data_IF_405298590933
#
_entry.id   IF_405298590933
#
_cell.length_a   1.000
_cell.length_b   1.000
_cell.length_c   1.000
_cell.angle_alpha   90.00
_cell.angle_beta   90.00
_cell.angle_gamma   90.00
#
_symmetry.space_group_name_H-M   'P 1'
#
loop_
_entity.id
_entity.type
_entity.pdbx_description
1 polymer ?
#
# COMPACT_ATOMS: atom_id res chain seq x y z
N UNK A 1 37.93 -16.58 9.12
CA UNK A 1 36.85 -17.13 8.44
C UNK A 1 36.70 -18.13 7.53
N UNK A 2 35.33 -18.93 7.87
CA UNK A 2 35.36 -20.42 6.96
C UNK A 2 35.00 -19.36 5.42
N UNK A 3 35.77 -20.57 4.87
CA UNK A 3 35.10 -20.58 2.99
C UNK A 3 33.89 -20.80 2.70
N UNK A 4 33.57 -19.36 1.82
CA UNK A 4 32.31 -19.20 1.53
C UNK A 4 32.49 -20.96 0.55
N UNK A 5 31.68 -21.84 0.63
CA UNK A 5 31.85 -22.78 -0.31
C UNK A 5 30.76 -22.56 -1.73
N UNK A 6 31.63 -22.86 -2.91
CA UNK A 6 31.20 -22.08 -3.95
C UNK A 6 29.60 -22.27 -4.17
N UNK A 7 28.70 -21.63 -4.77
CA UNK A 7 27.56 -22.08 -4.64
C UNK A 7 26.85 -23.23 -5.28
N UNK A 8 26.29 -24.03 -4.61
CA UNK A 8 25.74 -25.30 -5.44
C UNK A 8 24.36 -25.37 -6.34
N UNK A 9 25.23 -25.17 -7.76
CA UNK A 9 24.03 -25.21 -8.55
C UNK A 9 23.01 -26.49 -8.11
N UNK A 10 21.22 -25.62 -8.47
CA UNK A 10 20.24 -26.72 -8.56
C UNK A 10 20.32 -27.78 -9.17
N UNK A 11 20.11 -29.10 -8.06
CA UNK A 11 20.41 -30.49 -9.16
C UNK A 11 19.75 -30.69 -10.79
N UNK A 12 18.55 -29.50 -10.66
CA UNK A 12 17.96 -29.42 -11.41
C UNK A 12 18.82 -29.33 -12.79
N UNK A 13 19.01 -27.68 -12.47
CA UNK A 13 19.89 -26.72 -13.89
C UNK A 13 21.13 -27.81 -14.28
N UNK A 14 21.96 -28.67 -13.29
CA UNK A 14 22.65 -29.95 -13.53
C UNK A 14 21.94 -30.82 -14.22
N UNK A 15 21.18 -31.12 -14.51
CA UNK A 15 20.09 -32.27 -15.24
C UNK A 15 19.91 -31.05 -16.53
N UNK A 16 20.25 -30.16 -16.58
CA UNK A 16 19.73 -29.16 -17.72
C UNK A 16 20.51 -29.04 -18.46
N UNK A 17 21.92 -28.86 -18.04
CA UNK A 17 23.13 -28.47 -18.46
C UNK A 17 23.56 -29.69 -19.48
N UNK A 18 23.11 -31.15 -18.92
CA UNK A 18 23.57 -32.10 -19.00
C UNK A 18 25.33 -32.52 -19.38
N UNK A 19 26.38 -31.32 -18.83
CA UNK A 19 27.58 -31.34 -19.24
C UNK A 19 28.10 -30.68 -19.50
N UNK A 20 27.15 -29.73 -20.19
CA UNK A 20 27.07 -28.49 -21.26
C UNK A 20 27.70 -27.49 -20.50
N UNK A 21 28.23 -26.85 -21.10
CA UNK A 21 29.56 -25.42 -20.27
C UNK A 21 28.22 -24.01 -20.43
N UNK A 22 28.64 -23.55 -19.58
CA UNK A 22 27.76 -21.62 -19.28
C UNK A 22 29.00 -20.83 -19.72
N UNK A 23 28.62 -19.95 -21.01
CA UNK A 23 29.57 -19.01 -20.65
C UNK A 23 29.84 -18.22 -20.36
N UNK A 24 30.44 -16.98 -20.41
CA UNK A 24 30.38 -15.58 -19.51
C UNK A 24 30.85 -14.68 -20.02
N UNK A 25 30.06 -13.43 -20.52
CA UNK A 25 29.95 -12.54 -21.03
C UNK A 25 29.87 -11.46 -20.22
N UNK A 26 30.24 -10.03 -20.43
CA UNK A 26 29.59 -8.73 -20.33
C UNK A 26 28.54 -8.43 -21.23
N UNK A 27 27.44 -7.66 -20.45
CA UNK A 27 26.01 -7.27 -20.83
C UNK A 27 26.31 -6.26 -22.38
N UNK A 28 27.49 -5.17 -22.29
CA UNK A 28 28.39 -4.94 -23.39
C UNK A 28 28.71 -6.01 -24.74
N UNK A 29 28.88 -6.50 -24.49
CA UNK A 29 29.18 -7.87 -25.36
C UNK A 29 28.54 -8.65 -25.87
N UNK A 30 27.13 -8.49 -25.67
CA UNK A 30 26.06 -9.52 -25.99
C UNK A 30 24.59 -8.28 -26.65
N UNK A 31 25.29 -6.95 -26.39
CA UNK A 31 23.81 -6.08 -26.40
C UNK A 31 25.03 -4.86 -26.64
N UNK A 32 24.22 -3.63 -27.74
CA UNK A 32 24.30 -2.36 -27.53
C UNK A 32 23.94 -1.35 -26.28
N UNK A 33 24.32 -1.09 -25.58
CA UNK A 33 23.72 -0.58 -24.32
C UNK A 33 24.60 1.05 -24.57
N UNK A 34 23.57 1.79 -24.51
CA UNK A 34 23.40 3.21 -24.24
C UNK A 34 22.30 4.29 -23.49
N UNK A 35 22.92 5.16 -23.31
CA UNK A 35 22.15 6.50 -22.67
C UNK A 35 21.12 7.12 -23.57
N UNK A 36 18.99 6.94 -23.01
CA UNK A 36 18.10 7.81 -23.85
C UNK A 36 18.65 9.51 -23.48
N UNK A 37 18.31 9.75 -24.56
CA UNK A 37 18.52 11.57 -24.46
C UNK A 37 17.17 12.31 -24.60
N UNK A 38 16.90 13.34 -24.30
CA UNK A 38 15.85 14.22 -24.23
C UNK A 38 15.92 15.43 -25.38
N UNK A 39 15.09 15.57 -26.10
CA UNK A 39 14.94 17.10 -26.80
C UNK A 39 14.61 18.55 -25.89
N UNK A 40 15.58 19.70 -25.88
CA UNK A 40 15.65 20.37 -25.22
C UNK A 40 15.01 21.91 -25.68
N UNK A 41 14.37 22.42 -24.76
CA UNK A 41 12.83 22.20 -24.02
C UNK A 41 11.80 20.98 -24.49
N UNK A 42 11.37 19.99 -23.86
CA UNK A 42 10.67 18.82 -24.50
C UNK A 42 9.05 19.89 -24.83
N UNK A 43 8.83 20.56 -24.68
CA UNK A 43 7.51 21.50 -24.77
C UNK A 43 7.73 21.70 -26.39
N UNK A 44 8.67 22.14 -27.08
CA UNK A 44 8.56 22.40 -28.58
C UNK A 44 8.30 21.22 -29.43
N UNK A 45 8.82 20.08 -28.59
CA UNK A 45 8.56 18.72 -29.10
C UNK A 45 7.62 17.95 -29.05
N UNK A 46 6.66 18.54 -27.80
CA UNK A 46 5.70 17.43 -27.56
C UNK A 46 4.33 17.27 -29.06
N UNK A 47 3.45 16.22 -29.32
CA UNK A 47 2.77 16.69 -30.90
C UNK A 47 1.64 15.69 -29.86
N UNK A 48 0.02 16.09 -30.50
CA UNK A 48 -0.98 15.43 -30.24
C UNK A 48 -0.87 14.29 -31.41
N UNK A 49 -0.32 14.98 -32.67
CA UNK A 49 -0.39 14.19 -34.10
C UNK A 49 0.17 12.75 -33.48
N UNK A 50 -1.49 11.54 -34.83
CA UNK A 50 -1.24 10.75 -34.78
C UNK A 50 0.18 9.97 -35.19
N UNK A 51 0.76 11.34 -36.26
CA UNK A 51 2.59 10.50 -36.85
C UNK A 51 3.49 10.52 -35.93
N UNK A 52 3.15 11.46 -34.75
CA UNK A 52 4.39 11.54 -33.45
C UNK A 52 4.84 10.19 -33.22
N UNK A 53 5.81 10.16 -32.90
CA UNK A 53 6.34 8.81 -32.30
C UNK A 53 6.26 8.84 -31.00
N UNK A 54 5.86 7.84 -30.30
CA UNK A 54 5.69 7.24 -28.62
C UNK A 54 6.68 7.87 -27.84
N UNK A 55 6.73 8.47 -27.34
CA UNK A 55 7.48 9.37 -26.33
C UNK A 55 7.48 8.17 -24.76
N UNK A 56 8.65 7.45 -24.42
CA UNK A 56 8.52 6.62 -23.62
C UNK A 56 8.99 7.24 -22.29
N UNK A 57 8.43 7.34 -21.20
CA UNK A 57 8.86 8.20 -19.77
C UNK A 57 8.99 6.93 -18.67
N UNK A 58 9.21 7.32 -17.38
CA UNK A 58 9.19 6.39 -16.33
C UNK A 58 7.82 6.29 -16.10
N UNK A 59 7.05 7.00 -16.31
CA UNK A 59 5.11 7.13 -15.67
C UNK A 59 4.38 6.28 -16.65
N UNK A 60 4.94 5.69 -18.14
CA UNK A 60 4.21 4.88 -19.13
C UNK A 60 4.66 3.33 -17.98
N UNK A 61 5.73 3.22 -17.54
CA UNK A 61 5.42 1.82 -16.90
C UNK A 61 4.74 1.51 -15.71
N UNK A 62 4.06 0.47 -15.52
CA UNK A 62 3.03 -0.15 -14.36
C UNK A 62 4.24 -1.29 -13.68
N UNK A 63 4.25 -0.85 -11.82
CA UNK A 63 5.12 -1.77 -11.33
C UNK A 63 4.30 -3.24 -11.29
N UNK A 64 5.60 -3.82 -11.56
CA UNK A 64 5.55 -6.13 -12.28
C UNK A 64 5.20 -5.82 -13.71
N UNK A 65 4.76 -5.22 -14.87
CA UNK A 65 4.83 -5.17 -16.20
C UNK A 65 5.99 -5.43 -16.91
N UNK A 66 6.46 -6.71 -17.03
CA UNK A 66 7.37 -7.32 -18.15
C UNK A 66 7.49 -5.87 -19.60
N UNK A 67 6.40 -5.39 -20.19
CA UNK A 67 5.96 -4.64 -21.47
C UNK A 67 6.20 -3.18 -20.94
N UNK A 68 6.28 -2.82 -22.06
CA UNK A 68 5.58 -0.95 -22.34
C UNK A 68 5.32 -1.03 -23.49
N UNK A 69 3.66 -1.08 -23.55
CA UNK A 69 3.10 -1.37 -24.98
C UNK A 69 1.88 -0.35 -25.57
N UNK A 70 2.17 0.58 -24.80
CA UNK A 70 1.72 1.91 -24.97
C UNK A 70 1.87 3.17 -24.28
N UNK A 71 2.39 4.78 -24.52
CA UNK A 71 2.40 6.21 -24.18
C UNK A 71 1.62 6.47 -24.15
N UNK A 72 1.44 7.92 -23.24
CA UNK A 72 0.44 9.09 -22.79
C UNK A 72 1.01 9.98 -23.93
N UNK A 73 2.20 10.68 -24.17
CA UNK A 73 2.96 11.27 -25.00
C UNK A 73 3.50 10.93 -26.30
N UNK A 74 3.94 11.86 -27.17
CA UNK A 74 4.42 11.57 -28.49
C UNK A 74 5.26 12.64 -28.60
N UNK A 75 6.39 12.42 -29.57
CA UNK A 75 7.02 13.54 -29.93
C UNK A 75 7.01 14.11 -31.48
N UNK A 76 7.33 14.80 -32.09
CA UNK A 76 7.87 15.35 -33.10
C UNK A 76 9.26 14.76 -34.09
N UNK A 77 8.78 14.08 -35.16
CA UNK A 77 10.22 13.42 -35.69
C UNK A 77 11.17 14.64 -35.85
N UNK A 78 11.96 15.78 -35.68
CA UNK A 78 11.96 16.66 -34.80
C UNK A 78 13.09 16.27 -33.96
N UNK A 79 12.21 15.99 -32.95
CA UNK A 79 12.33 15.60 -31.46
C UNK A 79 12.71 14.19 -31.02
N UNK A 80 12.78 13.58 -32.38
CA UNK A 80 13.16 12.18 -32.34
C UNK A 80 14.89 12.13 -32.80
N UNK A 81 14.88 13.27 -33.82
CA UNK A 81 16.52 13.34 -34.00
C UNK A 81 17.58 13.87 -32.80
N UNK A 82 16.86 14.47 -31.87
CA UNK A 82 17.31 14.82 -30.26
C UNK A 82 17.73 13.77 -29.21
N UNK A 83 16.91 12.21 -29.75
CA UNK A 83 16.52 11.59 -28.54
C UNK A 83 17.34 10.62 -28.59
N UNK A 84 16.69 8.95 -27.96
CA UNK A 84 17.13 8.10 -28.31
C UNK A 84 15.87 6.89 -29.03
N UNK A 85 15.76 6.81 -30.56
CA UNK A 85 14.77 5.93 -30.72
C UNK A 85 15.49 4.55 -30.95
N UNK A 86 13.98 4.09 -30.18
CA UNK A 86 14.50 2.40 -30.44
C UNK A 86 13.11 1.78 -30.88
N UNK A 87 13.13 0.69 -31.12
CA UNK A 87 12.57 -0.65 -31.69
C UNK A 87 11.91 -1.51 -31.06
N UNK A 88 10.69 -2.05 -31.68
CA UNK A 88 9.73 -3.22 -30.65
C UNK A 88 10.77 -4.58 -30.06
N UNK A 89 10.84 -5.09 -29.45
CA UNK A 89 12.30 -6.27 -28.90
C UNK A 89 13.03 -5.23 -28.23
N UNK A 90 13.74 -4.45 -28.16
CA UNK A 90 14.41 -3.89 -27.88
C UNK A 90 14.45 -3.40 -25.72
N UNK A 91 15.43 -2.99 -24.99
CA UNK A 91 15.07 -3.13 -23.94
C UNK A 91 15.35 -1.83 -23.25
N UNK A 92 15.04 -1.78 -22.23
CA UNK A 92 15.01 -0.51 -21.78
C UNK A 92 14.91 -0.62 -20.30
N UNK A 93 16.22 0.01 -19.32
CA UNK A 93 16.18 0.04 -17.80
C UNK A 93 16.64 1.29 -17.46
N UNK A 94 15.79 1.94 -16.06
CA UNK A 94 15.92 2.47 -15.46
C UNK A 94 17.29 3.06 -14.97
N UNK A 95 17.53 4.29 -14.88
CA UNK A 95 19.03 4.99 -14.56
C UNK A 95 18.25 5.69 -13.16
N UNK A 96 17.38 6.12 -12.88
CA UNK A 96 16.67 7.10 -11.84
C UNK A 96 15.82 6.35 -10.66
N UNK A 97 15.34 6.46 -9.66
CA UNK A 97 14.17 6.33 -8.58
C UNK A 97 13.90 4.79 -8.67
N UNK A 98 14.09 3.97 -9.22
CA UNK A 98 13.60 2.44 -9.63
C UNK A 98 14.96 1.68 -10.36
N UNK A 99 16.39 1.64 -9.63
CA UNK A 99 17.63 1.64 -10.42
C UNK A 99 17.31 -0.23 -11.53
N UNK A 100 17.74 0.19 -12.55
CA UNK A 100 18.49 -1.28 -13.21
C UNK A 100 16.92 -1.70 -13.39
N UNK A 101 15.56 -1.35 -12.93
CA UNK A 101 14.28 -2.53 -13.64
C UNK A 101 14.45 -2.55 -14.97
N UNK A 102 14.32 -3.83 -15.56
CA UNK A 102 14.05 -3.99 -17.33
C UNK A 102 12.63 -3.57 -17.30
N UNK A 103 12.33 -3.44 -18.91
CA UNK A 103 11.91 -3.66 -19.43
C UNK A 103 11.78 -3.75 -20.80
N UNK A 104 10.61 -4.46 -21.43
CA UNK A 104 11.00 -4.96 -23.57
C UNK A 104 10.01 -3.57 -23.84
N UNK A 105 10.34 -3.60 -25.19
CA UNK A 105 9.13 -2.52 -26.28
C UNK A 105 8.54 -3.21 -26.62
N UNK A 106 7.13 -2.78 -26.58
CA UNK A 106 6.27 -4.05 -27.47
C UNK A 106 5.88 -2.80 -28.72
N UNK A 107 6.30 -1.72 -28.67
CA UNK A 107 6.43 -0.15 -29.64
C UNK A 107 7.37 0.26 -30.01
N UNK A 108 7.52 0.92 -31.07
CA UNK A 108 8.82 1.88 -31.65
C UNK A 108 8.59 2.76 -31.27
N UNK A 109 9.62 3.52 -30.56
CA UNK A 109 9.71 4.78 -29.66
C UNK A 109 10.73 5.12 -29.51
N UNK A 110 10.67 6.34 -28.83
CA UNK A 110 11.80 7.15 -28.52
C UNK A 110 11.96 7.72 -26.86
N UNK A 111 13.27 7.09 -26.31
CA UNK A 111 13.35 6.95 -24.86
C UNK A 111 14.16 8.81 -24.31
N UNK A 112 13.52 9.05 -22.98
CA UNK A 112 13.95 10.00 -22.38
C UNK A 112 15.44 9.77 -21.73
N UNK A 113 15.74 10.76 -21.24
CA UNK A 113 17.45 10.34 -20.89
C UNK A 113 17.76 9.97 -19.07
N UNK A 114 16.62 9.37 -18.49
CA UNK A 114 16.37 8.87 -17.27
C UNK A 114 16.19 7.70 -17.61
N UNK A 115 16.40 6.75 -18.95
CA UNK A 115 16.50 5.28 -19.74
C UNK A 115 17.76 5.29 -19.83
N UNK A 116 18.22 3.92 -19.99
CA UNK A 116 19.65 3.09 -20.48
C UNK A 116 18.75 2.50 -21.33
N UNK A 117 19.65 2.06 -22.63
CA UNK A 117 18.59 1.02 -23.58
C UNK A 117 19.29 -0.53 -23.42
N UNK A 118 18.71 -1.24 -24.19
CA UNK A 118 19.76 -2.75 -24.73
C UNK A 118 19.12 -2.54 -25.70
N UNK A 119 19.70 -2.78 -26.97
CA UNK A 119 19.87 -3.22 -28.66
C UNK A 119 20.42 -3.88 -29.24
N UNK A 120 19.94 -4.49 -30.19
CA UNK A 120 21.09 -5.12 -31.36
C UNK A 120 21.71 -6.49 -30.14
N UNK A 121 20.57 -7.45 -29.07
CA UNK A 121 21.04 -8.58 -28.56
C UNK A 121 20.98 -9.67 -29.53
N UNK A 122 22.22 -9.88 -28.83
CA UNK A 122 23.04 -11.34 -29.62
C UNK A 122 21.77 -12.22 -29.84
N UNK A 123 21.62 -13.09 -30.84
CA UNK A 123 20.84 -14.19 -31.02
C UNK A 123 21.54 -15.31 -29.99
N UNK A 124 22.79 -15.45 -29.65
CA UNK A 124 22.89 -16.35 -28.13
C UNK A 124 22.40 -16.23 -26.75
N UNK A 125 21.34 -14.85 -27.11
CA UNK A 125 20.38 -14.87 -25.55
C UNK A 125 18.92 -14.97 -26.32
N UNK A 126 18.17 -15.84 -25.40
CA UNK A 126 17.00 -15.13 -25.76
C UNK A 126 16.22 -14.11 -24.51
N UNK A 127 15.08 -13.25 -25.44
CA UNK A 127 15.08 -11.81 -24.69
C UNK A 127 14.52 -12.12 -23.45
N UNK A 128 13.78 -13.12 -23.14
CA UNK A 128 13.19 -13.39 -21.95
C UNK A 128 13.57 -13.31 -20.82
N UNK A 129 14.56 -14.56 -21.25
CA UNK A 129 16.11 -15.12 -20.41
C UNK A 129 16.75 -14.24 -19.76
N UNK A 130 16.73 -12.79 -20.93
CA UNK A 130 17.86 -11.89 -20.00
C UNK A 130 17.22 -10.71 -19.25
N UNK A 131 15.51 -10.70 -19.76
CA UNK A 131 14.55 -9.68 -18.76
C UNK A 131 14.71 -10.61 -17.54
N UNK A 132 14.19 -12.32 -16.88
CA UNK A 132 14.73 -12.55 -16.04
C UNK A 132 15.72 -12.43 -15.63
N UNK A 133 17.01 -12.67 -15.98
CA UNK A 133 17.72 -12.33 -15.56
C UNK A 133 18.57 -10.67 -14.92
N UNK A 134 18.05 -9.79 -15.44
CA UNK A 134 17.96 -8.48 -15.01
C UNK A 134 17.44 -8.20 -14.39
N UNK A 135 15.95 -8.90 -14.15
CA UNK A 135 15.41 -8.93 -12.91
C UNK A 135 15.38 -9.74 -11.77
N UNK A 136 16.61 -10.53 -11.73
CA UNK A 136 17.12 -10.91 -10.55
C UNK A 136 17.44 -10.31 -9.10
N UNK A 137 17.52 -10.76 -7.85
CA UNK A 137 17.76 -9.71 -6.81
C UNK A 137 19.50 -9.97 -6.84
N UNK A 138 19.98 -10.89 -7.49
CA UNK A 138 21.92 -10.81 -7.65
C UNK A 138 21.79 -10.04 -8.67
N UNK A 139 21.09 -9.61 -10.00
CA UNK A 139 21.82 -8.12 -10.46
C UNK A 139 21.35 -6.56 -9.82
N UNK A 140 20.07 -6.72 -9.20
CA UNK A 140 19.39 -5.77 -8.44
C UNK A 140 21.00 -5.37 -7.74
N UNK A 141 20.74 -6.58 -6.32
CA UNK A 141 22.20 -6.28 -5.58
C UNK A 141 23.53 -5.63 -5.92
N UNK A 142 23.82 -6.13 -7.23
CA UNK A 142 25.28 -5.74 -8.15
C UNK A 142 24.30 -4.13 -8.30
N UNK A 143 23.35 -3.67 -9.30
CA UNK A 143 23.27 -2.10 -8.84
C UNK A 143 23.80 -1.65 -8.07
N UNK A 144 22.85 -2.17 -6.68
CA UNK A 144 23.33 -1.07 -5.63
C UNK A 144 23.98 -0.89 -5.02
N UNK A 145 25.20 -1.88 -5.16
CA UNK A 145 26.49 -1.97 -5.13
C UNK A 145 27.23 -1.07 -5.43
N UNK A 146 27.45 -1.44 -6.85
CA UNK A 146 28.06 -0.13 -7.76
C UNK A 146 27.51 1.26 -7.50
N UNK A 147 26.43 1.58 -6.92
CA UNK A 147 25.65 2.93 -6.85
C UNK A 147 26.19 3.45 -5.63
N UNK A 148 26.29 2.33 -4.60
CA UNK A 148 26.92 2.92 -3.13
C UNK A 148 28.21 2.93 -3.12
N UNK A 149 28.94 2.54 -4.13
CA UNK A 149 30.44 2.57 -3.71
C UNK A 149 31.21 3.52 -5.00
N UNK A 150 30.38 4.62 -5.33
CA UNK A 150 30.87 5.88 -5.78
C UNK A 150 30.03 6.65 -5.56
N UNK A 151 30.67 8.16 -5.87
CA UNK A 151 30.12 9.52 -6.04
C UNK A 151 28.93 10.02 -7.46
N UNK A 152 28.46 8.32 -7.89
CA UNK A 152 27.65 8.77 -9.06
C UNK A 152 26.12 8.50 -9.13
N UNK A 153 25.51 9.34 -8.97
CA UNK A 153 24.00 9.49 -8.36
C UNK A 153 22.73 8.35 -9.74
N UNK A 154 23.58 8.22 -10.83
CA UNK A 154 22.51 7.32 -11.47
C UNK A 154 23.55 6.26 -11.80
N UNK A 155 22.58 5.14 -12.49
CA UNK A 155 23.36 4.16 -13.50
C UNK A 155 23.55 4.44 -14.55
N UNK A 156 24.82 4.48 -14.79
CA UNK A 156 25.42 4.60 -16.41
C UNK A 156 25.29 3.73 -16.97
N UNK A 157 26.15 3.77 -18.48
CA UNK A 157 26.11 2.71 -18.59
C UNK A 157 27.18 1.91 -19.25
N UNK A 158 28.70 2.87 -18.56
CA UNK A 158 29.58 1.81 -18.36
C UNK A 158 29.52 0.06 -17.19
N UNK A 159 28.94 0.99 -16.20
CA UNK A 159 28.49 0.03 -15.03
C UNK A 159 27.71 -0.96 -15.36
N UNK A 160 26.67 -1.15 -16.16
CA UNK A 160 25.54 -1.58 -17.53
C UNK A 160 26.09 -2.71 -18.20
N UNK A 161 27.27 -2.17 -19.08
CA UNK A 161 27.90 -3.18 -19.90
C UNK A 161 28.37 -3.94 -19.28
N UNK A 162 29.50 -3.55 -18.03
CA UNK A 162 30.42 -4.62 -17.35
C UNK A 162 29.19 -5.60 -16.44
N UNK A 163 28.04 -5.88 -16.41
CA UNK A 163 27.35 -6.78 -15.75
C UNK A 163 27.77 -7.99 -16.25
N UNK A 164 27.98 -9.24 -15.40
CA UNK A 164 28.52 -10.61 -16.16
C UNK A 164 27.08 -11.22 -15.97
N UNK A 165 27.17 -11.73 -17.25
CA UNK A 165 26.13 -12.57 -17.87
C UNK A 165 26.43 -14.17 -18.27
N UNK A 166 25.88 -15.01 -17.36
CA UNK A 166 25.44 -16.33 -17.76
C UNK A 166 25.07 -16.78 -19.10
N UNK A 167 25.47 -17.30 -20.02
CA UNK A 167 25.14 -17.44 -21.25
C UNK A 167 25.10 -19.43 -21.68
N UNK A 168 24.00 -19.74 -20.79
CA UNK A 168 23.92 -21.03 -21.06
C UNK A 168 23.38 -21.41 -22.60
N UNK A 169 23.15 -22.70 -22.70
CA UNK A 169 22.74 -23.16 -24.15
C UNK A 169 21.45 -23.06 -24.71
N UNK A 170 20.69 -22.44 -25.57
CA UNK A 170 19.46 -21.79 -26.21
C UNK A 170 18.25 -22.63 -25.72
N UNK A 171 18.66 -23.77 -25.68
CA UNK A 171 17.64 -24.99 -25.15
C UNK A 171 17.27 -24.40 -23.02
N UNK A 172 18.67 -24.71 -22.35
CA UNK A 172 18.57 -24.32 -21.48
C UNK A 172 17.60 -22.67 -21.10
N UNK A 173 17.93 -21.75 -21.60
CA UNK A 173 17.58 -20.66 -21.47
C UNK A 173 15.77 -20.79 -21.53
N UNK A 174 15.61 -21.69 -23.16
CA UNK A 174 13.86 -21.38 -23.03
C UNK A 174 13.55 -22.32 -22.04
N UNK A 175 14.04 -23.26 -21.71
CA UNK A 175 13.36 -24.11 -20.32
C UNK A 175 13.59 -23.59 -19.22
N UNK A 176 14.20 -23.07 -18.60
CA UNK A 176 14.01 -21.58 -17.67
C UNK A 176 13.11 -20.45 -17.71
N UNK A 177 13.36 -20.51 -19.23
CA UNK A 177 11.81 -19.28 -19.35
C UNK A 177 10.37 -19.35 -19.33
N UNK A 178 10.50 -20.91 -19.98
CA UNK A 178 8.92 -21.99 -19.38
C UNK A 178 8.54 -21.66 -18.33
N UNK A 179 9.12 -22.43 -17.40
CA UNK A 179 9.32 -22.92 -16.02
C UNK A 179 8.98 -21.12 -15.45
N UNK A 180 9.98 -20.03 -15.58
CA UNK A 180 9.62 -18.33 -14.83
C UNK A 180 8.47 -18.31 -15.35
N UNK A 181 7.92 -18.59 -16.66
CA UNK A 181 7.29 -17.67 -17.09
C UNK A 181 5.60 -18.32 -16.90
N UNK A 182 5.80 -19.96 -16.36
CA UNK A 182 4.92 -20.58 -15.44
C UNK A 182 4.17 -19.99 -13.73
N UNK A 183 5.67 -20.12 -13.48
CA UNK A 183 5.16 -19.17 -12.03
C UNK A 183 4.84 -18.09 -11.96
N UNK A 184 5.20 -17.40 -13.28
CA UNK A 184 4.80 -15.83 -12.77
C UNK A 184 3.16 -16.13 -13.52
N UNK A 185 2.50 -16.77 -14.29
CA UNK A 185 1.10 -16.98 -14.42
C UNK A 185 0.33 -17.45 -13.29
N UNK A 186 0.49 -18.24 -12.46
CA UNK A 186 0.66 -19.29 -11.29
C UNK A 186 0.07 -18.24 -9.86
N UNK A 187 1.24 -17.19 -9.86
CA UNK A 187 1.25 -16.11 -9.22
C UNK A 187 0.15 -15.26 -9.55
N UNK A 188 -0.01 -14.53 -10.66
CA UNK A 188 -0.93 -14.08 -10.80
C UNK A 188 -2.73 -14.18 -10.85
N UNK A 189 -2.84 -15.77 -11.28
CA UNK A 189 -4.00 -16.51 -10.96
C UNK A 189 -4.04 -16.09 -9.37
N UNK A 190 -3.26 -17.17 -8.66
CA UNK A 190 -3.14 -17.12 -7.24
C UNK A 190 -3.69 -15.78 -6.86
N UNK A 191 -2.91 -14.89 -6.89
CA UNK A 191 -3.47 -13.68 -6.02
C UNK A 191 -5.00 -12.96 -6.33
N UNK A 192 -5.06 -13.26 -7.43
CA UNK A 192 -6.75 -12.92 -8.11
C UNK A 192 -7.57 -13.71 -7.36
N UNK A 193 -7.42 -14.86 -7.37
CA UNK A 193 -8.07 -15.89 -6.57
C UNK A 193 -8.18 -15.59 -5.15
N UNK A 194 -7.27 -15.26 -4.27
CA UNK A 194 -7.28 -14.99 -2.60
C UNK A 194 -7.56 -13.37 -2.81
N UNK A 195 -7.76 -12.65 -3.69
CA UNK A 195 -8.29 -11.32 -3.42
C UNK A 195 -9.66 -11.62 -3.90
N UNK A 196 -9.94 -12.07 -4.52
CA UNK A 196 -11.63 -12.32 -4.54
C UNK A 196 -12.71 -13.09 -3.22
N UNK A 197 -11.65 -13.95 -2.80
CA UNK A 197 -11.98 -15.10 -1.92
C UNK A 197 -12.04 -14.08 -0.66
N UNK A 198 -10.86 -13.22 -0.31
CA UNK A 198 -11.18 -12.37 1.20
C UNK A 198 -11.76 -11.34 0.66
N UNK A 199 -12.72 -10.56 -0.46
CA UNK A 199 -13.44 -9.48 -0.83
C UNK A 199 -14.89 -10.17 -0.32
N UNK A 200 -15.04 -11.66 -0.74
CA UNK A 200 -15.80 -12.39 -0.44
C UNK A 200 -16.88 -12.45 0.77
N UNK A 201 -15.18 -13.61 1.87
CA UNK A 201 -15.33 -13.69 3.02
C UNK A 201 -15.17 -12.27 4.01
N UNK A 202 -14.99 -11.25 3.00
CA UNK A 202 -14.89 -9.81 4.24
C UNK A 202 -16.35 -9.27 4.26
N UNK A 203 -17.17 -9.09 2.67
CA UNK A 203 -18.64 -9.12 2.88
C UNK A 203 -19.78 -9.85 3.55
N UNK A 204 -19.23 -11.23 3.32
CA UNK A 204 -19.96 -12.69 4.15
C UNK A 204 -19.90 -12.31 5.51
N UNK A 205 -18.48 -11.28 6.29
CA UNK A 205 -18.53 -11.46 7.61
C UNK A 205 -19.13 -9.69 8.02
N UNK A 206 -19.04 -9.53 7.35
CA UNK A 206 -19.70 -7.23 7.67
C UNK A 206 -21.39 -7.78 7.22
N UNK A 207 -22.08 -8.45 6.69
CA UNK A 207 -23.05 -8.80 7.16
C UNK A 207 -23.58 -9.96 8.62
N UNK A 208 -22.49 -10.78 8.48
CA UNK A 208 -22.93 -11.56 9.92
C UNK A 208 -22.98 -10.68 10.82
N UNK A 209 -21.89 -9.41 10.72
CA UNK A 209 -21.45 -9.21 12.04
C UNK A 209 -22.99 -7.76 12.06
N UNK A 210 -23.41 -7.51 10.76
CA UNK A 210 -24.57 -6.31 11.25
C UNK A 210 -25.64 -6.98 11.65
N UNK A 211 -26.30 -7.98 10.82
CA UNK A 211 -27.35 -9.00 11.75
C UNK A 211 -26.63 -9.15 13.28
N UNK A 212 -25.80 -9.54 13.87
CA UNK A 212 -25.56 -9.82 15.02
C UNK A 212 -25.98 -8.35 15.70
N UNK A 213 -25.28 -7.44 15.21
CA UNK A 213 -25.58 -5.57 15.92
C UNK A 213 -26.76 -5.69 15.86
N UNK A 214 -27.68 -5.77 14.94
CA UNK A 214 -28.75 -5.46 14.64
C UNK A 214 -29.87 -6.31 16.30
N UNK A 215 -29.64 -7.45 15.80
CA UNK A 215 -30.53 -8.26 17.08
C UNK A 215 -30.13 -8.33 18.73
N UNK A 216 -28.38 -8.38 18.86
CA UNK A 216 -28.29 -7.57 19.93
C UNK A 216 -29.10 -6.56 20.49
N UNK A 217 -28.56 -5.06 19.63
CA UNK A 217 -29.23 -3.76 20.02
C UNK A 217 -30.95 -3.30 19.40
N UNK A 218 -31.48 -4.40 18.94
CA UNK A 218 -33.20 -4.68 19.00
C UNK A 218 -33.70 -5.17 20.10
N UNK A 219 -33.82 -3.72 21.15
CA UNK A 219 -34.32 -4.15 22.30
C UNK A 219 -35.79 -3.97 22.49
N UNK A 220 -36.45 -3.33 21.81
CA UNK A 220 -37.95 -3.66 20.84
C UNK A 220 -38.42 -4.92 21.10
N UNK A 221 -37.76 -6.31 20.37
CA UNK A 221 -37.84 -7.39 20.34
C UNK A 221 -37.08 -8.08 21.01
N UNK A 222 -36.69 -7.97 22.15
CA UNK A 222 -35.76 -8.61 23.23
C UNK A 222 -36.76 -9.17 24.26
N UNK A 223 -37.77 -9.74 23.92
CA UNK A 223 -38.39 -10.24 25.35
C UNK A 223 -38.27 -11.02 26.41
N UNK A 224 -36.59 -11.66 26.33
CA UNK A 224 -35.89 -11.81 27.43
C UNK A 224 -35.41 -10.68 28.02
N UNK A 225 -35.44 -9.29 27.83
CA UNK A 225 -35.18 -8.63 28.68
C UNK A 225 -36.12 -7.38 29.17
N UNK A 226 -37.65 -8.04 28.72
CA UNK A 226 -38.49 -7.02 29.32
C UNK A 226 -38.09 -6.84 30.35
N UNK A 227 -38.69 -5.62 30.60
CA UNK A 227 -38.65 -5.10 32.17
C UNK A 227 -37.81 -4.65 32.63
N UNK A 228 -36.42 -4.76 32.04
CA UNK A 228 -34.80 -5.00 32.78
C UNK A 228 -34.05 -4.05 31.68
N UNK A 229 -34.63 -3.25 30.92
CA UNK A 229 -34.01 -2.10 30.01
C UNK A 229 -34.63 -0.58 30.66
N UNK A 230 -34.29 -0.10 30.84
CA UNK A 230 -34.08 1.48 30.89
C UNK A 230 -33.55 2.19 30.17
N UNK A 231 -34.83 3.36 29.74
CA UNK A 231 -34.35 4.39 28.81
C UNK A 231 -33.79 5.34 29.43
N UNK A 232 -32.51 5.96 29.21
CA UNK A 232 -32.16 7.00 29.29
C UNK A 232 -31.28 7.42 28.02
N UNK A 233 -30.48 9.20 28.11
CA UNK A 233 -30.23 10.01 27.14
C UNK A 233 -28.75 9.42 27.17
N UNK A 234 -27.95 9.77 25.83
CA UNK A 234 -25.93 9.65 26.34
C UNK A 234 -26.22 10.50 27.03
N UNK A 235 -26.40 11.85 27.05
CA UNK A 235 -26.27 13.11 28.10
C UNK A 235 -26.26 12.50 29.69
N UNK A 236 -27.40 11.64 29.72
CA UNK A 236 -27.16 11.23 31.41
C UNK A 236 -26.65 10.04 31.74
N UNK A 237 -26.38 9.34 31.13
CA UNK A 237 -24.95 8.54 31.23
C UNK A 237 -23.30 8.63 31.02
N UNK A 238 -23.41 10.30 31.45
CA UNK A 238 -22.06 10.40 31.10
C UNK A 238 -21.92 11.05 32.29
N UNK A 239 -20.37 10.78 33.11
CA UNK A 239 -19.30 12.10 34.13
C UNK A 239 -19.66 13.76 33.39
N UNK A 240 -19.03 13.46 32.04
CA UNK A 240 -18.98 14.35 31.33
C UNK A 240 -18.81 14.73 29.85
N UNK A 241 -19.62 15.72 29.39
CA UNK A 241 -19.92 16.19 27.92
C UNK A 241 -19.10 17.48 27.91
N UNK A 242 -18.24 17.16 26.85
CA UNK A 242 -17.52 18.18 25.97
C UNK A 242 -17.26 18.26 24.33
N UNK A 243 -17.46 19.82 23.88
CA UNK A 243 -16.61 19.47 22.96
C UNK A 243 -15.01 20.25 23.07
N UNK A 244 -14.03 19.66 22.06
CA UNK A 244 -12.91 20.06 22.01
C UNK A 244 -12.64 21.81 21.49
N UNK A 245 -11.49 22.15 21.21
CA UNK A 245 -11.24 23.34 20.26
C UNK A 245 -9.91 23.42 19.43
N UNK A 246 -9.88 24.43 18.85
CA UNK A 246 -9.11 24.55 18.08
C UNK A 246 -8.05 25.45 18.05
N UNK A 247 -6.94 25.74 18.51
CA UNK A 247 -5.74 25.79 18.74
C UNK A 247 -5.54 27.14 17.35
N UNK A 248 -4.61 28.39 17.85
CA UNK A 248 -4.88 29.53 16.69
C UNK A 248 -3.86 28.65 15.31
N UNK A 249 -4.11 28.15 14.27
CA UNK A 249 -3.80 28.17 13.31
C UNK A 249 -2.82 28.56 12.66
N UNK A 250 -2.59 29.58 12.85
CA UNK A 250 -1.42 30.85 12.41
C UNK A 250 -0.19 30.82 13.30
N UNK A 251 -0.69 30.19 14.44
CA UNK A 251 1.00 29.99 15.24
C UNK A 251 1.16 28.90 15.42
N UNK A 252 2.27 28.54 14.44
CA UNK A 252 2.78 26.93 14.01
C UNK A 252 3.47 26.33 15.20
N UNK A 253 3.44 26.87 16.10
CA UNK A 253 4.24 26.28 17.25
C UNK A 253 3.10 25.66 18.46
N UNK A 254 2.31 25.78 18.26
CA UNK A 254 1.09 25.13 19.11
C UNK A 254 0.92 23.81 17.96
N UNK A 255 1.72 23.46 17.42
CA UNK A 255 1.11 22.45 16.54
C UNK A 255 2.98 21.48 16.77
N UNK A 256 3.46 21.80 17.34
CA UNK A 256 5.16 21.14 17.40
C UNK A 256 5.11 20.15 18.61
N UNK A 257 3.82 20.03 19.19
CA UNK A 257 3.61 19.39 20.50
C UNK A 257 3.66 17.75 20.55
N UNK A 258 3.60 17.17 21.69
CA UNK A 258 3.79 15.64 22.07
C UNK A 258 1.85 15.72 22.14
N UNK A 259 0.93 16.26 22.74
CA UNK A 259 -0.20 15.73 22.93
C UNK A 259 -1.15 16.00 21.83
N UNK A 260 -1.41 14.39 21.97
CA UNK A 260 -2.16 14.15 20.53
C UNK A 260 -3.57 15.26 20.25
N UNK A 261 -3.88 15.24 19.22
CA UNK A 261 -4.86 16.26 18.95
C UNK A 261 -5.78 16.00 17.66
N UNK A 262 -7.65 15.28 17.79
CA UNK A 262 -8.14 14.45 16.95
C UNK A 262 -9.17 15.32 16.18
N UNK A 263 -9.23 15.64 15.21
CA UNK A 263 -10.36 16.44 13.92
C UNK A 263 -10.98 15.13 13.65
N UNK A 264 -12.43 15.96 13.57
CA UNK A 264 -13.64 15.13 12.72
C UNK A 264 -13.30 14.16 11.46
N UNK A 265 -12.58 14.58 11.30
CA UNK A 265 -12.02 14.02 9.26
C UNK A 265 -11.29 12.33 10.09
N UNK A 266 -10.59 12.47 10.88
CA UNK A 266 -9.70 11.51 11.26
C UNK A 266 -10.72 10.09 12.44
N UNK A 267 -12.00 10.83 12.29
CA UNK A 267 -12.91 9.53 12.93
C UNK A 267 -13.82 9.00 12.65
N UNK A 268 -13.66 7.46 12.12
CA UNK A 268 -13.98 6.56 11.03
C UNK A 268 -14.24 4.81 11.99
N UNK A 269 -14.50 4.77 12.74
CA UNK A 269 -15.58 3.77 13.35
C UNK A 269 -14.08 2.71 13.85
N UNK A 270 -13.17 3.50 14.70
CA UNK A 270 -12.01 2.88 15.11
C UNK A 270 -11.48 2.97 16.31
N UNK A 271 -10.90 2.55 16.78
CA UNK A 271 -9.69 2.72 18.54
C UNK A 271 -8.94 3.77 17.72
N UNK A 272 -8.58 5.03 18.42
CA UNK A 272 -7.31 6.06 18.79
C UNK A 272 -6.61 5.41 19.54
N UNK A 273 -5.41 5.31 18.89
CA UNK A 273 -3.94 4.55 19.63
C UNK A 273 -3.14 5.92 19.39
N UNK A 274 -3.25 6.79 18.75
CA UNK A 274 -2.19 8.25 18.09
C UNK A 274 -2.84 8.99 17.39
N UNK A 275 -2.16 10.21 17.43
CA UNK A 275 -3.29 11.45 15.96
C UNK A 275 -1.78 11.63 15.38
N UNK A 276 -1.94 11.79 14.21
CA UNK A 276 -1.24 12.30 12.97
C UNK A 276 -0.40 13.83 13.51
N UNK A 277 -1.80 14.79 13.98
CA UNK A 277 -1.36 15.98 14.66
C UNK A 277 -1.26 15.87 16.07
N UNK A 278 -0.49 16.73 16.86
CA UNK A 278 0.01 16.81 18.07
C UNK A 278 -0.07 18.55 18.37
N UNK A 279 -0.28 18.70 19.61
CA UNK A 279 -0.38 20.17 20.12
C UNK A 279 1.00 20.58 21.65
N UNK A 280 0.77 21.66 21.81
CA UNK A 280 1.67 21.96 23.20
C UNK A 280 0.80 21.99 24.24
N UNK A 281 1.47 22.02 25.35
CA UNK A 281 0.74 22.45 26.77
C UNK A 281 -0.01 24.23 26.76
N UNK A 282 1.25 24.66 25.90
CA UNK A 282 0.14 26.22 25.13
C UNK A 282 -0.37 26.44 24.56
N UNK A 283 -0.78 25.73 23.62
CA UNK A 283 -1.73 25.01 23.01
C UNK A 283 -3.41 25.41 23.59
N UNK A 284 -3.31 24.29 24.30
CA UNK A 284 -4.15 23.90 25.05
C UNK A 284 -4.39 25.26 26.21
N UNK A 285 -3.79 25.72 26.89
CA UNK A 285 -4.12 27.21 27.73
C UNK A 285 -4.47 27.91 27.40
N UNK A 286 -3.85 28.51 25.93
CA UNK A 286 -4.36 29.37 24.79
C UNK A 286 -5.61 29.36 24.03
N UNK A 287 -6.29 27.96 24.31
CA UNK A 287 -7.86 27.77 23.43
C UNK A 287 -8.52 27.25 24.39
N UNK A 288 -9.47 26.39 23.47
CA UNK A 288 -10.90 25.68 23.92
C UNK A 288 -10.58 24.41 24.37
N UNK A 289 -9.53 23.50 23.64
CA UNK A 289 -9.08 22.38 23.98
C UNK A 289 -9.16 21.77 24.88
N UNK A 290 -9.05 20.90 25.25
CA UNK A 290 -9.58 20.07 26.52
C UNK A 290 -8.89 18.66 26.38
N UNK A 291 -7.83 18.49 27.63
CA UNK A 291 -7.65 16.89 27.49
C UNK A 291 -8.96 16.25 27.63
N UNK A 292 -8.93 15.32 27.66
CA UNK A 292 -9.81 14.00 27.58
C UNK A 292 -9.25 12.88 28.09
N UNK A 293 -9.86 12.36 29.28
CA UNK A 293 -9.13 10.73 29.54
C UNK A 293 -9.67 9.47 28.51
N UNK A 294 -8.50 8.41 28.21
CA UNK A 294 -8.71 7.58 27.86
C UNK A 294 -10.06 7.01 27.79
N UNK A 295 -10.50 6.10 27.10
CA UNK A 295 -12.29 5.35 26.91
C UNK A 295 -13.65 6.38 26.54
N UNK A 296 -12.89 7.36 26.37
CA UNK A 296 -14.05 8.30 26.11
C UNK A 296 -14.92 7.71 24.72
N UNK A 297 -16.19 8.02 24.22
CA UNK A 297 -16.95 7.91 23.11
C UNK A 297 -16.95 9.34 22.42
N UNK A 298 -16.09 9.89 21.19
CA UNK A 298 -15.57 11.00 20.63
C UNK A 298 -17.03 10.76 19.44
N UNK A 299 -17.59 11.73 18.99
CA UNK A 299 -18.81 11.95 18.13
C UNK A 299 -18.28 13.12 17.08
N UNK A 300 -18.40 12.60 15.64
CA UNK A 300 -18.34 14.00 15.42
C UNK A 300 -19.70 14.59 14.60
N UNK A 301 -19.41 15.74 14.85
CA UNK A 301 -20.43 16.84 14.89
C UNK A 301 -20.62 17.30 13.46
N UNK A 302 -19.66 17.61 12.61
CA UNK A 302 -19.73 18.67 11.31
C UNK A 302 -19.24 17.74 10.06
N UNK A 303 -19.71 17.79 8.69
CA UNK A 303 -18.81 17.47 7.71
C UNK A 303 -18.94 16.40 7.32
N UNK A 304 -18.63 15.37 6.32
CA UNK A 304 -18.69 13.97 6.03
C UNK A 304 -19.20 13.36 6.86
N UNK A 305 -18.02 13.15 7.97
CA UNK A 305 -18.07 12.30 9.21
C UNK A 305 -19.04 12.33 9.94
N UNK A 306 -20.12 13.45 10.00
CA UNK A 306 -20.93 13.87 11.23
C UNK A 306 -22.16 12.36 11.42
N UNK A 307 -21.97 12.38 13.13
CA UNK A 307 -22.36 11.42 13.66
C UNK A 307 -21.55 10.01 13.46
N UNK A 308 -20.57 10.10 13.23
CA UNK A 308 -19.25 8.95 13.24
C UNK A 308 -18.54 9.22 14.97
N UNK A 309 -18.61 8.24 15.22
CA UNK A 309 -17.49 7.63 16.01
C UNK A 309 -16.64 7.08 16.69
N UNK A 310 -15.56 7.38 17.65
CA UNK A 310 -14.39 6.60 17.71
C UNK A 310 -14.33 6.49 19.49
N UNK A 311 -13.66 5.54 19.53
CA UNK A 311 -12.76 5.75 20.99
C UNK A 311 -11.49 5.81 21.29
N UNK A 312 -11.06 6.97 21.78
CA UNK A 312 -9.58 7.29 22.47
C UNK A 312 -9.02 5.98 23.95
N UNK A 313 -8.19 5.49 23.18
CA UNK A 313 -7.38 4.73 23.94
C UNK A 313 -6.05 5.25 24.58
N UNK A 314 -5.91 6.14 24.24
CA UNK A 314 -4.57 7.18 24.94
C UNK A 314 -5.73 8.49 25.63
N UNK A 315 -5.18 9.43 26.43
CA UNK A 315 -5.80 10.65 26.64
C UNK A 315 -4.89 11.50 25.24
N UNK A 316 -6.16 12.66 25.18
CA UNK A 316 -5.93 13.10 23.94
C UNK A 316 -6.68 14.71 24.01
N UNK A 317 -6.51 15.81 23.01
CA UNK A 317 -7.31 16.47 22.91
C UNK A 317 -7.85 16.85 21.40
N UNK A 318 -9.22 17.11 21.26
CA UNK A 318 -10.16 16.93 20.03
C UNK A 318 -10.61 18.35 19.42
N UNK A 319 -10.81 18.66 18.61
CA UNK A 319 -11.30 19.80 17.48
C UNK A 319 -12.18 20.93 18.34
N UNK A 320 -13.23 21.55 18.01
CA UNK A 320 -14.18 22.07 18.38
C UNK A 320 -15.51 21.17 17.91
N UNK A 321 -15.49 20.96 16.60
CA UNK A 321 -16.24 20.06 15.86
C UNK A 321 -16.82 18.33 16.48
N UNK A 322 -15.69 17.93 17.58
CA UNK A 322 -15.84 16.74 18.03
C UNK A 322 -17.08 16.41 19.58
N UNK A 323 -17.39 15.69 19.52
CA UNK A 323 -18.48 16.14 20.56
C UNK A 323 -17.87 14.66 22.08
N UNK A 324 -17.20 15.11 23.04
CA UNK A 324 -16.70 13.85 24.09
C UNK A 324 -17.47 13.83 25.09
N UNK A 325 -17.81 12.83 24.90
CA UNK A 325 -19.09 11.74 25.90
C UNK A 325 -17.65 10.86 27.03
N UNK A 326 -17.70 11.28 28.17
CA UNK A 326 -16.67 10.28 29.12
C UNK A 326 -18.03 9.82 30.06
N UNK A 327 -18.01 8.44 29.74
CA UNK A 327 -19.62 7.84 29.71
C UNK A 327 -19.54 6.94 31.70
N UNK A 328 -20.05 7.72 32.21
CA UNK A 328 -20.29 6.64 33.69
C UNK A 328 -20.27 5.41 33.84
N UNK A 329 -18.83 4.79 34.02
CA UNK A 329 -19.03 2.93 34.05
C UNK A 329 -19.97 2.34 35.33
N UNK A 330 -20.42 3.21 36.22
CA UNK A 330 -21.28 2.83 36.94
C UNK A 330 -22.77 2.47 36.13
N UNK A 331 -23.29 3.22 35.49
CA UNK A 331 -24.34 3.40 34.95
C UNK A 331 -23.96 2.70 33.13
N UNK A 332 -23.38 2.70 32.64
CA UNK A 332 -22.96 1.70 31.13
C UNK A 332 -21.81 1.73 31.21
N UNK A 333 -21.45 0.89 29.89
CA UNK A 333 -19.95 0.26 29.45
C UNK A 333 -20.22 1.31 28.29
N UNK A 334 -18.63 1.64 27.87
CA UNK A 334 -18.05 2.83 27.15
C UNK A 334 -18.58 2.21 25.78
N UNK A 335 -17.86 0.96 25.47
CA UNK A 335 -17.40 0.21 24.18
C UNK A 335 -19.26 -0.28 23.91
N UNK A 336 -20.37 -0.33 25.14
CA UNK A 336 -21.66 -0.71 24.83
C UNK A 336 -22.18 0.83 24.03
N UNK A 337 -22.37 1.74 24.73
CA UNK A 337 -22.77 3.53 24.15
C UNK A 337 -21.89 3.39 22.99
N UNK A 338 -20.70 3.61 22.65
CA UNK A 338 -20.33 3.44 21.09
C UNK A 338 -20.84 2.56 20.37
N UNK A 339 -20.62 1.31 20.95
CA UNK A 339 -22.11 0.17 19.82
C UNK A 339 -23.25 0.28 19.32
N UNK A 340 -23.54 1.01 20.28
CA UNK A 340 -25.37 1.99 20.15
C UNK A 340 -25.46 2.79 18.89
N UNK A 341 -24.47 4.41 19.25
CA UNK A 341 -24.09 5.11 18.52
C UNK A 341 -23.94 4.24 17.21
N UNK A 342 -22.78 3.55 16.73
CA UNK A 342 -22.93 2.75 15.29
C UNK A 342 -23.69 2.30 15.21
N UNK A 343 -24.71 1.44 15.66
CA UNK A 343 -25.86 1.29 14.87
C UNK A 343 -26.88 2.34 15.29
N UNK A 344 -27.00 3.16 15.75
CA UNK A 344 -27.69 4.13 15.34
C UNK A 344 -27.64 5.42 14.30
N UNK A 345 -25.97 5.30 13.94
CA UNK A 345 -25.41 6.16 12.35
C UNK A 345 -26.74 6.69 12.06
N UNK A 346 -27.60 6.07 11.22
CA UNK A 346 -28.13 7.15 10.20
C UNK A 346 -29.32 7.60 10.43
N UNK A 347 -29.73 7.07 11.47
CA UNK A 347 -30.90 7.88 12.58
C UNK A 347 -30.33 9.08 13.19
N UNK A 348 -29.35 9.10 14.12
CA UNK A 348 -29.04 10.15 14.40
C UNK A 348 -27.83 11.44 13.69
N UNK A 349 -27.64 10.53 12.23
CA UNK A 349 -27.22 11.61 11.26
C UNK A 349 -28.54 12.24 10.75
N UNK A 350 -29.66 11.80 10.59
CA UNK A 350 -30.68 12.16 10.15
C UNK A 350 -31.28 13.57 11.07
N UNK A 351 -31.05 13.33 12.16
CA UNK A 351 -31.12 14.77 13.22
C UNK A 351 -30.53 15.94 12.96
N UNK A 352 -29.40 15.92 11.85
CA UNK A 352 -28.85 17.33 11.43
C UNK A 352 -29.39 18.17 10.58
N UNK A 353 -28.86 19.22 10.94
CA UNK A 353 -29.64 20.32 10.11
C UNK A 353 -28.82 20.95 8.87
N UNK A 354 -29.41 20.99 7.81
CA UNK A 354 -28.41 21.94 6.80
C UNK A 354 -28.08 21.05 5.73
N UNK A 355 -27.18 21.23 4.61
CA UNK A 355 -26.91 20.26 3.33
C UNK A 355 -25.74 19.22 3.55
N UNK A 356 -25.46 19.33 5.12
CA UNK A 356 -24.36 18.93 5.72
C UNK A 356 -24.63 17.89 6.66
N UNK A 357 -25.98 17.99 6.99
CA UNK A 357 -26.52 17.55 8.31
C UNK A 357 -25.68 17.25 9.78
N UNK A 358 -25.60 18.81 10.30
CA UNK A 358 -24.53 19.10 11.30
C UNK A 358 -25.62 18.41 11.96
N UNK A 359 -24.65 18.19 12.95
CA UNK A 359 -25.38 17.74 14.50
C UNK A 359 -24.61 18.92 15.07
N UNK A 360 -25.46 19.17 16.45
CA UNK A 360 -24.99 19.88 17.98
C UNK A 360 -24.59 19.10 18.94
N UNK A 361 -23.66 19.33 20.17
CA UNK A 361 -23.53 18.53 21.43
C UNK A 361 -25.26 18.20 22.35
N UNK A 362 -25.83 19.04 21.81
CA UNK A 362 -27.34 19.25 22.70
C UNK A 362 -28.05 17.94 21.77
N UNK A 363 -28.03 18.02 20.85
CA UNK A 363 -28.43 16.89 19.90
C UNK A 363 -28.19 15.15 20.53
N UNK A 364 -26.84 15.29 20.45
CA UNK A 364 -26.14 14.30 20.75
C UNK A 364 -26.64 13.72 22.27
N UNK A 365 -26.33 14.75 23.23
CA UNK A 365 -26.70 14.60 24.74
C UNK A 365 -28.54 14.18 24.86
N UNK A 366 -29.48 14.70 23.99
CA UNK A 366 -30.86 14.22 23.99
C UNK A 366 -30.95 12.59 23.38
N UNK A 367 -29.96 12.01 22.66
CA UNK A 367 -30.38 11.31 22.14
C UNK A 367 -30.76 9.47 22.91
N UNK A 368 -31.53 8.70 22.60
CA UNK A 368 -32.22 7.90 23.60
C UNK A 368 -30.88 6.96 23.50
N UNK A 369 -30.44 5.87 24.30
CA UNK A 369 -30.20 4.82 24.85
C UNK A 369 -30.47 3.92 25.56
N UNK A 370 -30.65 2.54 25.23
CA UNK A 370 -31.28 1.36 26.13
C UNK A 370 -30.13 0.84 26.97
N UNK A 371 -30.81 0.84 28.21
CA UNK A 371 -29.58 0.60 29.47
C UNK A 371 -29.97 -0.93 30.11
N UNK A 372 -29.69 -1.79 29.16
CA UNK A 372 -30.25 -3.14 29.91
C UNK A 372 -28.93 -3.62 31.41
N UNK A 373 -29.19 -4.53 31.88
CA UNK A 373 -28.84 -4.94 33.46
C UNK A 373 -26.53 -4.86 32.65
N UNK A 374 -25.77 -4.40 33.58
CA UNK A 374 -24.01 -3.77 33.23
C UNK A 374 -23.21 -5.62 32.62
N UNK A 375 -24.34 -6.40 33.37
CA UNK A 375 -23.99 -7.64 32.79
C UNK A 375 -24.18 -8.13 31.23
N UNK A 376 -25.25 -7.75 30.41
CA UNK A 376 -25.60 -7.62 29.17
C UNK A 376 -24.74 -6.92 28.43
N UNK A 377 -24.75 -5.46 28.61
CA UNK A 377 -23.82 -4.35 28.12
C UNK A 377 -22.61 -5.20 27.86
N UNK A 378 -22.01 -5.78 28.84
CA UNK A 378 -20.48 -6.65 28.59
C UNK A 378 -20.93 -7.33 27.73
N UNK A 379 -21.63 -8.67 27.91
CA UNK A 379 -22.10 -9.50 27.09
C UNK A 379 -21.98 -9.39 25.46
N UNK A 380 -23.07 -8.33 25.44
CA UNK A 380 -23.27 -7.29 24.18
C UNK A 380 -21.57 -7.04 23.28
N UNK A 381 -20.99 -6.42 24.38
CA UNK A 381 -19.34 -5.91 23.83
C UNK A 381 -18.41 -6.85 23.81
N UNK A 382 -18.28 -8.07 24.43
CA UNK A 382 -17.50 -9.21 23.89
C UNK A 382 -18.02 -9.75 22.80
N UNK A 383 -19.32 -9.90 21.82
CA UNK A 383 -19.56 -10.45 21.05
C UNK A 383 -19.13 -9.34 20.02
N UNK A 384 -19.61 -8.19 19.76
CA UNK A 384 -19.36 -7.25 19.08
C UNK A 384 -17.79 -7.10 18.60
N UNK A 385 -16.81 -7.05 19.73
CA UNK A 385 -15.43 -6.71 19.83
C UNK A 385 -14.92 -8.30 18.93
N UNK A 386 -15.49 -9.16 19.18
CA UNK A 386 -15.04 -10.76 18.45
C UNK A 386 -15.40 -10.61 17.08
N UNK A 387 -16.37 -9.87 16.26
CA UNK A 387 -16.40 -9.61 14.77
C UNK A 387 -15.55 -8.48 14.69
N UNK A 388 -14.78 -7.43 15.49
CA UNK A 388 -14.02 -6.53 15.25
C UNK A 388 -12.80 -7.04 14.77
N UNK A 389 -12.30 -8.34 16.02
CA UNK A 389 -11.13 -9.31 15.62
C UNK A 389 -11.14 -9.66 14.78
N UNK A 390 -12.39 -10.56 14.30
CA UNK A 390 -12.37 -11.42 13.34
C UNK A 390 -12.08 -10.58 11.78
N UNK A 391 -12.65 -9.63 12.07
CA UNK A 391 -12.61 -8.83 10.66
C UNK A 391 -10.95 -8.43 9.93
N UNK A 392 -10.27 -7.81 11.33
CA UNK A 392 -9.46 -7.59 11.25
C UNK A 392 -8.13 -8.13 10.96
N UNK A 393 -8.52 -9.70 11.61
CA UNK A 393 -7.79 -10.65 11.46
C UNK A 393 -7.36 -10.97 9.71
N UNK A 394 -8.65 -10.95 9.09
CA UNK A 394 -8.42 -11.31 7.86
C UNK A 394 -8.05 -10.75 7.07
N UNK A 395 -8.60 -9.49 7.74
CA UNK A 395 -7.44 -8.01 6.98
C UNK A 395 -6.35 -8.23 6.46
N UNK A 396 -5.37 -8.47 7.77
CA UNK A 396 -4.04 -8.53 7.64
C UNK A 396 -3.42 -9.71 7.33
N UNK A 397 -4.18 -11.08 7.46
CA UNK A 397 -3.53 -12.19 7.46
C UNK A 397 -2.96 -12.65 5.62
N UNK A 398 -3.62 -12.13 4.85
CA UNK A 398 -4.13 -12.53 3.45
C UNK A 398 -2.99 -11.43 2.36
N UNK A 399 -3.05 -10.11 3.06
CA UNK A 399 -1.72 -9.32 2.17
C UNK A 399 -0.45 -10.41 3.00
N UNK A 400 0.04 -10.74 4.47
CA UNK A 400 1.03 -11.83 4.56
C UNK A 400 1.19 -12.50 3.84
N UNK A 401 0.27 -13.67 3.54
CA UNK A 401 0.80 -14.64 2.37
C UNK A 401 0.52 -14.26 1.19
N UNK A 402 0.20 -13.22 0.65
CA UNK A 402 0.50 -12.84 -0.61
C UNK A 402 2.26 -12.61 -0.84
N UNK A 403 2.40 -11.82 0.24
CA UNK A 403 3.88 -11.33 0.53
C UNK A 403 4.84 -12.27 0.78
N UNK A 404 4.79 -13.42 1.35
CA UNK A 404 5.40 -14.83 1.67
C UNK A 404 5.62 -15.60 0.19
N UNK A 405 4.04 -15.46 -0.47
CA UNK A 405 4.57 -16.50 -2.32
C UNK A 405 5.19 -15.51 -3.25
N UNK A 406 5.53 -14.11 -2.88
CA UNK A 406 6.30 -13.11 -3.55
C UNK A 406 7.73 -13.24 -3.23
N UNK A 407 7.80 -13.43 -2.34
CA UNK A 407 9.02 -14.30 -1.48
C UNK A 407 10.02 -15.51 -1.93
N UNK A 408 8.99 -16.13 -2.42
CA UNK A 408 9.24 -18.00 -2.76
C UNK A 408 9.33 -17.71 -4.08
N UNK A 409 8.58 -17.09 -4.71
CA UNK A 409 9.10 -17.02 -6.42
C UNK A 409 10.24 -15.97 -6.65
N UNK A 410 10.69 -15.07 -5.94
CA UNK A 410 11.94 -14.77 -5.46
C UNK A 410 12.84 -15.44 -5.54
N UNK A 411 12.48 -16.51 -4.85
CA UNK A 411 14.09 -17.44 -4.43
C UNK A 411 14.02 -18.54 -5.44
N UNK A 412 12.90 -19.21 -6.02
CA UNK A 412 13.09 -20.17 -7.29
C UNK A 412 13.68 -19.01 -8.22
N UNK A 413 13.26 -17.68 -8.74
CA UNK A 413 13.78 -17.17 -10.17
C UNK A 413 15.19 -17.26 -9.55
N UNK A 414 15.77 -17.04 -8.70
CA UNK A 414 16.61 -16.40 -8.84
C UNK A 414 17.85 -17.85 -8.13
N UNK A 415 17.30 -18.62 -7.94
CA UNK A 415 18.20 -20.41 -7.79
C UNK A 415 18.34 -20.82 -9.39
N UNK A 416 17.34 -20.38 -10.20
CA UNK A 416 17.11 -20.99 -11.50
C UNK A 416 18.47 -20.22 -12.72
N UNK A 417 18.55 -19.16 -12.07
CA UNK A 417 19.65 -18.09 -12.87
C UNK A 417 20.63 -17.84 -12.11
N UNK A 418 21.16 -18.91 -11.25
CA UNK A 418 22.43 -18.81 -10.40
C UNK A 418 23.39 -19.89 -11.15
N UNK A 419 24.21 -19.50 -11.88
CA UNK A 419 25.51 -20.36 -12.56
C UNK A 419 26.62 -19.63 -11.79
N UNK A 420 27.90 -20.98 -11.51
CA UNK A 420 28.69 -20.80 -11.02
C UNK A 420 29.75 -19.58 -11.72
N UNK A 421 29.97 -18.74 -11.14
CA UNK A 421 31.23 -18.02 -11.69
C UNK A 421 32.57 -18.68 -12.29
N UNK A 422 32.55 -18.31 -13.76
CA UNK A 422 33.80 -18.69 -14.86
C UNK A 422 35.25 -19.04 -13.69
N UNK A 423 35.79 -19.93 -13.84
CA UNK A 423 36.84 -20.83 -13.18
C UNK A 423 38.14 -19.41 -13.11
N UNK A 424 38.74 -18.72 -11.95
CA UNK A 424 39.65 -18.10 -12.21
C UNK A 424 40.78 -18.26 -13.65
N UNK A 425 41.02 -17.64 -14.75
CA UNK A 425 42.04 -17.54 -15.46
C UNK A 425 43.00 -17.74 -14.86
N UNK A 426 44.03 -18.72 -15.02
CA UNK A 426 45.13 -18.95 -14.29
C UNK A 426 46.16 -18.01 -14.51
#
# INVERSE_FOLDING_TARGET
>A
MPATSAPQLLPYLERLLDGETVEWKTLGEVCLVQRGASPRPIANYLTSSSDGIPWIKIGDTKVGSKYIESTQERITIEGVQRSRQLSAGDFILSNSMSYGRPYILKIDGAIHDGWASLSEISSSILSDYLFYFLSSSKVQMYWERKFNSGSVSNLNADIIKALPIPIPPLRVQARIVEILDKFTQLEAELEAELEAELEAELEARNKQYDFYRNRLLDFAHRDDLKGQVEWKTLGEICEKVCSGGTPLTSHSKYYEGNIPWLRTQDIDWQEIHDTEIKITEEAIANSSAKLIPENCVIVAMYGATAAKACINKIPLTTNQACCNLQIDEKQAHYKYAYYWICNEYERLRAQGEGSQSNLNAKKIKSYPIPLPPLSEQRRIVEILDRFDTLTNSISEGLPREIALRRKQYEYYRDALLRFPPPAPTA
#
